data_IF_315664169905
#
_entry.id   IF_315664169905
#
_cell.length_a   1.000
_cell.length_b   1.000
_cell.length_c   1.000
_cell.angle_alpha   90.00
_cell.angle_beta   90.00
_cell.angle_gamma   90.00
#
_symmetry.space_group_name_H-M   'P 1'
#
loop_
_entity.id
_entity.type
_entity.pdbx_description
1 polymer ?
#
# COMPACT_ATOMS: atom_id res chain seq x y z
N UNK A 1 -43.83 23.31 27.26
CA UNK A 1 -42.61 23.69 26.29
C UNK A 1 -42.49 22.44 25.54
N UNK A 2 -42.88 21.65 24.54
CA UNK A 2 -42.69 20.30 23.69
C UNK A 2 -41.66 20.60 23.12
N UNK A 3 -40.15 20.57 23.23
CA UNK A 3 -38.94 20.64 22.40
C UNK A 3 -39.45 19.34 21.29
N UNK A 4 -40.10 19.91 20.63
CA UNK A 4 -39.98 18.93 18.74
C UNK A 4 -38.39 19.10 18.80
N UNK A 5 -37.79 17.82 18.84
CA UNK A 5 -36.27 17.43 18.44
C UNK A 5 -36.91 17.32 17.18
N UNK A 6 -36.72 18.23 16.48
CA UNK A 6 -36.18 18.22 14.29
C UNK A 6 -35.40 17.13 14.51
N UNK A 7 -35.49 16.13 13.91
CA UNK A 7 -34.89 15.09 13.53
C UNK A 7 -34.19 15.67 12.25
N UNK A 8 -32.66 16.36 12.42
CA UNK A 8 -32.27 16.58 11.92
C UNK A 8 -31.98 15.35 10.63
N UNK A 9 -32.69 16.11 9.16
CA UNK A 9 -32.17 14.36 8.32
C UNK A 9 -30.93 14.65 8.52
N UNK A 10 -29.82 13.68 9.10
CA UNK A 10 -28.63 12.87 8.59
C UNK A 10 -28.76 12.42 7.71
N UNK A 11 -27.86 13.69 6.77
CA UNK A 11 -27.26 13.20 5.23
C UNK A 11 -27.57 11.42 4.85
N UNK A 12 -27.56 10.76 4.23
CA UNK A 12 -27.69 9.91 4.11
C UNK A 12 -26.31 9.19 3.77
N UNK A 13 -25.05 10.84 3.06
CA UNK A 13 -24.35 10.50 2.36
C UNK A 13 -23.50 11.42 3.27
N UNK A 14 -21.71 11.36 3.58
CA UNK A 14 -20.83 12.39 4.39
C UNK A 14 -19.66 12.52 3.71
N UNK A 15 -18.91 13.58 3.34
CA UNK A 15 -18.11 13.29 2.63
C UNK A 15 -16.43 13.67 3.54
N UNK A 16 -16.35 13.31 4.92
CA UNK A 16 -15.16 13.74 5.25
C UNK A 16 -13.82 12.59 5.06
N UNK A 17 -13.16 13.41 4.66
CA UNK A 17 -11.83 13.31 3.87
C UNK A 17 -10.52 13.36 4.84
N UNK A 18 -10.05 12.46 4.96
CA UNK A 18 -9.05 11.66 5.83
C UNK A 18 -7.51 12.91 6.15
N UNK A 19 -7.37 13.91 5.27
CA UNK A 19 -6.34 14.78 5.56
C UNK A 19 -7.23 16.33 4.80
N UNK A 20 -6.81 16.42 3.62
CA UNK A 20 -7.77 17.11 2.84
C UNK A 20 -8.73 16.57 1.57
N UNK A 21 -9.32 17.15 1.00
CA UNK A 21 -9.75 16.86 -0.56
C UNK A 21 -9.08 16.57 -1.21
N UNK A 22 -8.67 17.74 -1.23
CA UNK A 22 -7.21 17.82 -2.29
C UNK A 22 -5.78 16.72 -2.46
N UNK A 23 -5.75 16.92 -1.01
CA UNK A 23 -4.92 15.82 -0.46
C UNK A 23 -5.29 14.25 -0.69
N UNK A 24 -6.00 13.92 -0.57
CA UNK A 24 -6.89 12.51 -0.60
C UNK A 24 -6.73 12.60 -1.88
N UNK A 25 -7.32 13.36 -2.79
CA UNK A 25 -7.51 13.49 -4.79
C UNK A 25 -6.10 12.86 -4.74
N UNK A 26 -5.19 13.89 -4.22
CA UNK A 26 -3.69 13.37 -5.07
C UNK A 26 -2.82 12.37 -4.88
N UNK A 27 -3.05 11.91 -3.14
CA UNK A 27 -2.44 10.92 -2.67
C UNK A 27 -3.08 9.94 -2.96
N UNK A 28 -4.21 9.48 -2.69
CA UNK A 28 -5.26 8.14 -2.38
C UNK A 28 -6.22 7.83 -4.08
N UNK A 29 -6.69 8.80 -4.49
CA UNK A 29 -7.65 8.10 -5.83
C UNK A 29 -7.03 8.62 -7.49
N UNK A 30 -5.53 10.00 -7.55
CA UNK A 30 -5.66 10.53 -8.54
C UNK A 30 -4.06 9.13 -9.01
N UNK A 31 -3.85 9.08 -8.50
CA UNK A 31 -2.80 7.77 -8.95
C UNK A 31 -3.69 6.52 -9.38
N UNK A 32 -4.66 6.12 -9.38
CA UNK A 32 -4.87 5.08 -9.89
C UNK A 32 -5.42 5.40 -11.86
N UNK A 33 -5.43 7.12 -11.81
CA UNK A 33 -6.04 7.43 -13.62
C UNK A 33 -4.18 7.15 -13.95
N UNK A 34 -3.71 7.41 -13.32
CA UNK A 34 -2.35 7.83 -13.54
C UNK A 34 -1.65 5.85 -14.01
N UNK A 35 -2.37 5.04 -13.44
CA UNK A 35 -1.91 3.65 -13.71
C UNK A 35 -2.89 3.10 -15.02
N UNK A 36 -4.00 3.43 -15.05
CA UNK A 36 -4.73 3.42 -15.96
C UNK A 36 -4.14 3.50 -17.55
N UNK A 37 -3.67 4.97 -17.24
CA UNK A 37 -3.07 6.01 -18.63
C UNK A 37 -1.71 5.10 -18.93
N UNK A 38 -0.99 4.76 -17.55
CA UNK A 38 0.30 4.07 -18.09
C UNK A 38 0.07 2.55 -18.68
N UNK A 39 -1.01 1.60 -17.75
CA UNK A 39 -1.03 0.45 -18.58
C UNK A 39 -1.62 0.51 -20.23
N UNK A 40 -2.48 1.91 -20.45
CA UNK A 40 -2.98 1.46 -21.67
C UNK A 40 -1.61 2.04 -23.07
N UNK A 41 -1.02 2.92 -22.44
CA UNK A 41 0.11 3.20 -23.08
C UNK A 41 1.21 2.27 -23.47
N UNK A 42 1.28 1.12 -22.44
CA UNK A 42 2.15 -0.05 -22.44
C UNK A 42 1.45 -1.23 -23.50
N UNK A 43 0.62 -0.80 -23.86
CA UNK A 43 -0.55 -1.51 -24.94
C UNK A 43 -0.46 -1.13 -26.41
N UNK A 44 0.31 0.15 -26.50
CA UNK A 44 -0.18 0.62 -28.02
C UNK A 44 1.45 0.62 -28.94
N UNK A 45 1.24 -0.13 -30.04
CA UNK A 45 2.14 -0.77 -30.99
C UNK A 45 3.40 0.46 -31.71
N UNK A 46 3.08 1.26 -31.25
CA UNK A 46 4.21 2.24 -31.56
C UNK A 46 5.33 2.55 -30.47
N UNK A 47 5.01 2.24 -29.28
CA UNK A 47 6.29 2.58 -28.56
C UNK A 47 6.97 1.45 -28.21
N UNK A 48 7.44 0.95 -29.32
CA UNK A 48 8.61 -0.16 -29.77
C UNK A 48 9.97 0.31 -29.33
N UNK A 49 10.30 1.23 -28.75
CA UNK A 49 11.81 1.68 -28.17
C UNK A 49 12.16 1.01 -26.84
N UNK A 50 12.47 0.21 -26.80
CA UNK A 50 12.47 -0.91 -25.49
C UNK A 50 13.07 -0.18 -23.92
N UNK A 51 13.97 1.05 -24.53
CA UNK A 51 14.80 1.87 -23.40
C UNK A 51 13.60 2.75 -23.01
N UNK A 52 13.11 3.98 -23.40
CA UNK A 52 11.98 4.70 -23.32
C UNK A 52 10.93 4.50 -22.15
N UNK A 53 9.51 3.26 -23.29
CA UNK A 53 9.08 3.00 -22.22
C UNK A 53 9.34 2.00 -20.84
N UNK A 54 10.52 2.00 -20.51
CA UNK A 54 11.15 1.03 -19.45
C UNK A 54 11.46 2.34 -18.36
N UNK A 55 12.28 3.38 -18.61
CA UNK A 55 12.13 4.90 -18.31
C UNK A 55 10.92 5.07 -17.50
N UNK A 56 9.78 5.34 -18.19
CA UNK A 56 8.66 5.14 -17.79
C UNK A 56 7.86 4.52 -16.65
N UNK A 57 7.89 2.95 -17.08
CA UNK A 57 7.44 1.79 -16.20
C UNK A 57 8.61 1.82 -15.05
N UNK A 58 9.85 2.31 -14.67
CA UNK A 58 10.86 2.18 -13.77
C UNK A 58 10.33 2.93 -12.08
N UNK A 59 8.97 3.36 -12.51
CA UNK A 59 7.75 2.94 -11.54
C UNK A 59 6.74 3.74 -11.47
N UNK A 60 6.06 4.03 -12.41
CA UNK A 60 4.82 5.45 -12.13
C UNK A 60 5.94 6.65 -11.90
N UNK A 61 7.13 6.99 -13.01
CA UNK A 61 7.71 8.39 -12.81
C UNK A 61 8.47 8.22 -11.79
N UNK A 62 8.93 7.28 -11.00
CA UNK A 62 9.95 6.88 -10.14
C UNK A 62 9.84 6.90 -8.90
N UNK A 63 8.73 6.78 -8.70
CA UNK A 63 7.52 6.80 -7.33
C UNK A 63 7.84 5.26 -6.68
N UNK A 64 7.74 4.29 -7.71
CA UNK A 64 7.47 3.18 -7.14
C UNK A 64 9.43 2.65 -6.25
N UNK A 65 10.76 3.33 -6.78
CA UNK A 65 12.30 3.21 -6.27
C UNK A 65 11.86 4.41 -4.91
N UNK A 66 11.39 5.68 -5.46
CA UNK A 66 10.99 6.39 -3.95
C UNK A 66 10.73 6.31 -2.89
N UNK A 67 9.21 5.14 -3.09
CA UNK A 67 8.19 4.74 -1.03
C UNK A 67 9.13 4.09 -0.68
N UNK A 68 9.85 3.51 -1.07
CA UNK A 68 10.98 2.71 -0.12
C UNK A 68 11.77 3.47 0.42
N UNK A 69 12.28 5.01 0.23
CA UNK A 69 12.60 6.10 1.02
C UNK A 69 12.09 6.25 2.34
N UNK A 70 11.09 6.46 2.68
CA UNK A 70 9.96 6.89 3.81
C UNK A 70 10.32 5.95 4.73
N UNK A 71 10.35 4.50 4.28
CA UNK A 71 10.76 3.72 5.43
C UNK A 71 12.12 3.48 6.47
N UNK A 72 13.15 3.92 5.64
CA UNK A 72 14.52 4.30 5.98
C UNK A 72 13.97 5.25 7.52
N UNK A 73 13.31 6.05 6.58
CA UNK A 73 12.76 7.80 7.64
C UNK A 73 12.47 7.40 9.32
N UNK A 74 11.73 6.09 9.41
CA UNK A 74 11.42 5.61 10.78
C UNK A 74 13.03 5.23 11.69
N UNK A 75 14.04 4.83 11.21
CA UNK A 75 15.72 4.76 11.72
C UNK A 75 15.97 5.88 12.17
N UNK A 76 15.78 7.35 11.51
CA UNK A 76 16.51 8.30 12.11
C UNK A 76 15.22 9.06 12.84
N UNK A 77 14.32 8.35 13.42
CA UNK A 77 13.39 9.26 14.45
C UNK A 77 14.33 8.10 15.72
N UNK A 78 14.25 9.47 16.69
CA UNK A 78 15.28 9.29 17.99
C UNK A 78 14.51 8.20 19.07
N UNK A 79 12.66 8.54 19.01
CA UNK A 79 11.83 7.97 20.05
C UNK A 79 11.57 6.33 19.10
N UNK A 80 11.69 5.92 17.75
CA UNK A 80 12.07 4.62 17.54
C UNK A 80 12.83 3.90 17.78
N UNK A 81 14.29 4.83 17.70
CA UNK A 81 15.63 4.43 18.28
C UNK A 81 15.33 3.62 19.56
N UNK A 82 15.49 4.77 20.76
CA UNK A 82 14.81 4.47 21.81
C UNK A 82 14.43 3.43 22.02
N UNK A 83 13.07 2.84 21.49
CA UNK A 83 12.29 1.80 21.48
C UNK A 83 12.62 0.39 21.76
N UNK A 84 12.90 0.62 20.31
CA UNK A 84 13.50 -0.54 19.64
C UNK A 84 15.03 -1.01 20.35
N UNK A 85 16.16 0.13 21.17
CA UNK A 85 16.88 -0.66 21.70
C UNK A 85 16.84 -0.56 23.34
N UNK A 86 15.95 -0.82 23.54
CA UNK A 86 15.69 -1.26 24.81
C UNK A 86 15.88 -2.44 25.45
N UNK A 87 15.47 -3.78 24.45
CA UNK A 87 16.00 -4.79 24.33
C UNK A 87 16.64 -5.87 23.53
N UNK A 88 17.49 -7.09 23.77
CA UNK A 88 18.28 -7.28 22.66
C UNK A 88 17.31 -8.22 21.45
N UNK A 89 15.96 -8.25 21.72
CA UNK A 89 14.97 -8.79 20.96
C UNK A 89 14.80 -8.22 20.38
N UNK A 90 14.03 -7.23 20.51
CA UNK A 90 13.56 -5.66 19.87
C UNK A 90 15.16 -5.62 19.10
N UNK A 91 16.16 -5.08 19.48
CA UNK A 91 17.21 -4.60 18.69
C UNK A 91 17.46 -5.58 17.14
N UNK A 92 17.35 -7.09 17.58
CA UNK A 92 17.37 -8.19 16.40
C UNK A 92 16.60 -7.95 15.74
N UNK A 93 15.09 -7.99 16.14
CA UNK A 93 14.08 -7.51 15.26
C UNK A 93 14.17 -6.30 14.41
N UNK A 94 14.73 -5.29 15.05
CA UNK A 94 14.62 -4.17 14.14
C UNK A 94 15.95 -3.66 13.27
N UNK A 95 16.81 -4.34 14.03
CA UNK A 95 18.33 -4.14 12.65
C UNK A 95 19.04 -5.69 11.95
N UNK A 96 18.80 -6.68 12.91
CA UNK A 96 19.13 -7.77 12.20
C UNK A 96 18.42 -8.57 11.51
N UNK A 97 16.97 -8.70 11.70
CA UNK A 97 16.28 -9.16 10.84
C UNK A 97 16.16 -8.86 9.65
N UNK A 98 16.21 -7.38 9.27
CA UNK A 98 16.04 -6.64 7.73
C UNK A 98 17.28 -6.96 7.07
N UNK A 99 18.07 -7.01 7.40
CA UNK A 99 19.69 -7.45 6.71
C UNK A 99 19.56 -9.18 6.56
N UNK A 100 18.62 -10.04 7.42
CA UNK A 100 18.63 -11.45 7.04
C UNK A 100 17.60 -11.58 6.07
N UNK A 101 16.35 -10.81 6.24
CA UNK A 101 15.83 -10.99 4.84
C UNK A 101 16.17 -10.59 3.40
N UNK A 102 17.08 -9.77 3.64
CA UNK A 102 18.04 -8.72 2.74
C UNK A 102 19.01 -10.29 1.87
N UNK A 103 19.57 -11.05 2.94
CA UNK A 103 20.79 -11.92 2.60
C UNK A 103 19.64 -13.22 2.10
N UNK A 104 18.82 -13.63 2.53
CA UNK A 104 17.96 -14.73 1.98
C UNK A 104 17.47 -14.62 0.68
N UNK A 105 16.80 -13.68 0.53
CA UNK A 105 16.26 -12.92 -0.65
C UNK A 105 17.18 -12.49 -2.16
N UNK A 106 18.97 -12.34 -1.79
CA UNK A 106 19.03 -12.39 -2.53
C UNK A 106 20.13 -13.99 -2.75
N UNK A 107 20.07 -14.96 -1.58
CA UNK A 107 20.34 -16.41 -2.49
C UNK A 107 19.43 -16.93 -2.73
N UNK A 108 17.79 -16.89 -2.47
CA UNK A 108 16.61 -17.28 -3.29
C UNK A 108 16.59 -16.54 -4.96
N UNK A 109 16.94 -15.50 -4.70
CA UNK A 109 16.96 -14.82 -6.20
C UNK A 109 18.13 -15.60 -7.32
N UNK A 110 19.21 -15.61 -6.68
CA UNK A 110 20.76 -16.40 -7.30
C UNK A 110 19.94 -18.44 -7.16
N UNK A 111 19.47 -19.02 -6.42
CA UNK A 111 19.49 -20.04 -5.88
C UNK A 111 18.37 -20.47 -6.68
N UNK A 112 17.05 -20.08 -6.39
CA UNK A 112 16.08 -20.44 -6.75
C UNK A 112 14.97 -19.27 -7.18
N UNK A 113 15.34 -18.63 -8.51
CA UNK A 113 14.66 -17.17 -8.81
C UNK A 113 13.40 -16.89 -9.23
N UNK A 114 12.47 -18.32 -8.95
CA UNK A 114 11.36 -18.52 -9.04
C UNK A 114 10.16 -18.30 -7.85
N UNK A 115 10.68 -19.22 -7.37
CA UNK A 115 10.39 -19.20 -5.32
C UNK A 115 10.80 -17.93 -4.90
N UNK A 116 12.13 -17.14 -4.90
CA UNK A 116 12.33 -15.63 -4.53
C UNK A 116 11.05 -14.45 -5.07
N UNK A 117 10.76 -14.93 -6.70
CA UNK A 117 9.52 -14.06 -7.16
C UNK A 117 8.02 -13.79 -6.54
N UNK A 118 7.76 -15.71 -6.42
CA UNK A 118 6.89 -15.93 -5.79
C UNK A 118 6.54 -15.39 -4.32
N UNK A 119 7.44 -15.74 -3.66
CA UNK A 119 7.40 -14.98 -1.81
C UNK A 119 7.52 -13.47 -1.96
N UNK A 120 8.30 -13.16 -2.86
CA UNK A 120 8.18 -11.82 -2.80
C UNK A 120 6.58 -11.07 -3.67
N UNK A 121 6.03 -11.96 -4.23
CA UNK A 121 4.71 -11.58 -4.88
C UNK A 121 3.28 -11.69 -3.78
N UNK A 122 3.83 -12.86 -2.82
CA UNK A 122 2.45 -13.11 -1.72
C UNK A 122 2.88 -12.01 -1.02
N UNK A 123 4.34 -11.85 -0.30
CA UNK A 123 4.37 -10.67 0.60
C UNK A 123 3.91 -9.20 0.19
N UNK A 124 3.88 -8.90 -1.23
CA UNK A 124 3.82 -7.35 -1.77
C UNK A 124 2.01 -7.92 -1.78
N UNK A 125 1.42 -8.55 -2.26
CA UNK A 125 -0.51 -8.70 -2.36
C UNK A 125 -0.15 -8.44 -0.68
N UNK A 126 0.18 -9.22 0.56
CA UNK A 126 -0.28 -9.02 1.56
C UNK A 126 -0.44 -7.56 2.21
N UNK A 127 1.10 -7.21 1.43
CA UNK A 127 1.10 -5.65 2.31
C UNK A 127 0.50 -4.55 1.56
N UNK A 128 -0.12 -4.82 0.37
CA UNK A 128 -1.28 -3.96 -0.20
C UNK A 128 -1.94 -4.36 0.54
N UNK A 129 -3.06 -5.03 0.30
CA UNK A 129 -3.94 -5.29 1.43
C UNK A 129 -4.04 -4.94 2.74
N UNK A 130 -3.11 -5.33 3.43
CA UNK A 130 -2.90 -4.40 4.95
C UNK A 130 -2.64 -2.78 5.51
N UNK A 131 -2.01 -2.20 3.91
CA UNK A 131 -2.06 -0.76 3.60
C UNK A 131 -3.42 -0.14 3.40
N UNK A 132 -3.90 -0.77 2.37
CA UNK A 132 -5.55 -0.19 2.41
C UNK A 132 -6.27 -1.05 3.51
N UNK A 133 -6.69 -1.67 3.85
CA UNK A 133 -7.16 -1.44 5.54
C UNK A 133 -7.00 -1.09 6.51
N UNK A 134 -5.73 -0.58 6.08
CA UNK A 134 -5.35 0.95 7.70
C UNK A 134 -5.92 1.93 6.99
N UNK A 135 -5.73 2.45 5.40
CA UNK A 135 -6.35 4.02 5.18
C UNK A 135 -7.79 3.73 5.46
N UNK A 136 -8.64 2.75 5.19
CA UNK A 136 -9.94 2.60 5.12
C UNK A 136 -10.58 2.63 6.69
N UNK A 137 -9.56 2.45 7.46
CA UNK A 137 -9.84 2.44 8.51
C UNK A 137 -9.73 4.12 9.29
N UNK A 138 -8.67 4.59 8.59
CA UNK A 138 -8.30 5.67 9.01
C UNK A 138 -9.36 6.94 8.49
N UNK A 139 -10.07 6.56 7.45
CA UNK A 139 -10.99 7.57 7.16
C UNK A 139 -12.54 7.79 7.99
N UNK A 140 -12.24 6.14 9.28
CA UNK A 140 -13.72 6.12 9.60
C UNK A 140 -13.15 6.88 11.05
N UNK A 141 -14.16 7.38 11.61
CA UNK A 141 -14.25 8.12 12.83
C UNK A 141 -15.43 7.51 13.82
N UNK A 142 -14.97 7.06 14.45
CA UNK A 142 -15.65 6.75 15.60
C UNK A 142 -16.82 7.70 16.86
N UNK A 143 -16.26 9.04 16.79
CA UNK A 143 -17.14 9.68 17.11
C UNK A 143 -18.04 10.83 16.24
N UNK A 144 -18.30 10.57 15.10
CA UNK A 144 -19.46 10.67 13.89
C UNK A 144 -20.37 10.06 13.59
N UNK A 145 -21.34 10.60 13.63
CA UNK A 145 -22.42 9.48 13.16
C UNK A 145 -22.56 8.79 11.70
N UNK A 146 -21.73 8.15 10.95
CA UNK A 146 -21.09 7.79 10.03
C UNK A 146 -21.19 5.83 10.30
N UNK A 147 -21.29 5.23 9.41
CA UNK A 147 -21.13 4.01 9.53
C UNK A 147 -19.82 3.33 9.64
N UNK A 148 -19.37 2.25 10.92
CA UNK A 148 -18.32 2.48 11.13
C UNK A 148 -17.93 0.41 10.43
N UNK A 149 -16.56 0.39 9.66
CA UNK A 149 -16.47 -1.16 9.16
C UNK A 149 -16.26 -1.83 10.45
N UNK A 150 -16.93 -3.54 10.24
CA UNK A 150 -16.57 -4.37 10.71
C UNK A 150 -15.34 -4.20 10.09
N UNK A 151 -14.50 -4.65 11.21
CA UNK A 151 -12.93 -5.19 11.22
C UNK A 151 -12.42 -6.22 10.24
N UNK A 152 -13.30 -7.40 10.69
CA UNK A 152 -13.02 -9.10 10.02
C UNK A 152 -13.87 -8.88 8.83
N UNK A 153 -14.95 -8.24 8.67
CA UNK A 153 -15.43 -8.16 7.28
C UNK A 153 -15.19 -7.27 5.84
N UNK A 154 -14.53 -6.01 6.85
CA UNK A 154 -13.43 -5.33 5.90
C UNK A 154 -12.66 -6.29 4.93
N UNK A 155 -11.78 -6.67 6.45
CA UNK A 155 -10.26 -7.78 5.98
C UNK A 155 -10.95 -8.82 4.94
N UNK A 156 -11.83 -9.28 5.27
CA UNK A 156 -12.17 -10.54 4.28
C UNK A 156 -12.73 -10.07 2.72
N UNK A 157 -13.28 -9.70 3.06
CA UNK A 157 -13.63 -8.38 1.63
C UNK A 157 -12.53 -7.71 0.74
N UNK A 158 -11.45 -7.88 1.60
CA UNK A 158 -10.22 -7.13 0.74
C UNK A 158 -9.24 -8.31 0.46
N UNK A 159 -9.51 -9.46 1.36
CA UNK A 159 -8.57 -10.54 1.24
C UNK A 159 -9.15 -11.44 -0.03
N UNK A 160 -10.22 -11.53 0.41
CA UNK A 160 -10.71 -12.76 -0.67
C UNK A 160 -10.97 -12.01 -2.37
N UNK A 161 -11.02 -11.68 -2.79
CA UNK A 161 -10.58 -10.77 -4.18
C UNK A 161 -9.09 -11.06 -4.51
N UNK A 162 -8.47 -10.73 -3.64
CA UNK A 162 -7.01 -9.93 -3.70
C UNK A 162 -6.40 -11.74 -4.12
N UNK A 163 -6.87 -12.68 -3.20
CA UNK A 163 -6.80 -13.91 -3.22
C UNK A 163 -6.95 -14.69 -4.57
N UNK A 164 -7.99 -14.46 -4.67
CA UNK A 164 -8.89 -14.79 -6.14
C UNK A 164 -8.27 -14.29 -7.55
N UNK A 165 -8.14 -12.93 -8.11
CA UNK A 165 -7.48 -12.09 -8.56
C UNK A 165 -5.36 -13.14 -8.87
N UNK A 166 -5.06 -12.88 -8.07
CA UNK A 166 -3.48 -13.24 -7.54
C UNK A 166 -3.64 -14.95 -7.87
N UNK A 167 -4.39 -15.27 -7.74
CA UNK A 167 -4.11 -16.94 -8.46
C UNK A 167 -4.69 -17.12 -9.38
N UNK A 168 -5.25 -16.95 -9.60
CA UNK A 168 -5.97 -16.96 -11.18
C UNK A 168 -4.14 -16.33 -12.60
N UNK A 169 -3.69 -15.11 -11.85
CA UNK A 169 -2.56 -14.91 -12.85
C UNK A 169 -1.54 -15.58 -12.33
N UNK A 170 -0.79 -15.91 -11.25
CA UNK A 170 -0.38 -17.21 -10.79
C UNK A 170 -0.42 -18.65 -11.79
N UNK A 171 -1.75 -19.22 -11.58
CA UNK A 171 -1.81 -20.49 -12.16
C UNK A 171 -1.36 -20.03 -13.84
N UNK A 172 -1.61 -18.92 -14.32
CA UNK A 172 -1.27 -18.78 -15.73
C UNK A 172 -0.28 -18.46 -16.12
N UNK A 173 0.56 -18.16 -15.22
CA UNK A 173 2.04 -17.63 -15.50
C UNK A 173 2.59 -19.23 -15.11
N UNK A 174 2.27 -19.93 -14.48
CA UNK A 174 3.23 -21.13 -13.61
C UNK A 174 2.63 -22.24 -14.64
N UNK A 175 1.40 -22.41 -15.20
CA UNK A 175 0.73 -23.14 -16.01
C UNK A 175 0.62 -22.24 -17.08
N UNK A 176 1.09 -21.97 -17.99
CA UNK A 176 0.90 -21.47 -19.00
C UNK A 176 0.44 -22.62 -20.25
N UNK A 177 -0.75 -22.30 -20.81
CA UNK A 177 -1.34 -23.23 -21.98
C UNK A 177 -1.44 -24.55 -21.32
N UNK A 178 -1.83 -25.20 -19.77
CA UNK A 178 -2.98 -25.68 -19.57
C UNK A 178 -3.81 -25.67 -19.09
N UNK A 179 -5.13 -26.43 -19.67
CA UNK A 179 -6.55 -26.35 -18.90
C UNK A 179 -6.60 -27.56 -18.11
N UNK A 180 -7.23 -26.88 -17.23
CA UNK A 180 -7.41 -27.71 -15.59
C UNK A 180 -8.92 -27.24 -15.17
N UNK A 181 -9.68 -28.29 -15.22
CA UNK A 181 -11.32 -28.35 -14.72
C UNK A 181 -11.42 -28.19 -13.34
N UNK A 182 -10.37 -28.63 -12.58
CA UNK A 182 -9.59 -28.36 -11.19
C UNK A 182 -9.47 -26.92 -10.96
N UNK A 183 -8.65 -26.22 -11.24
CA UNK A 183 -8.42 -24.92 -11.33
C UNK A 183 -9.53 -24.04 -11.26
N UNK A 184 -10.14 -24.36 -12.82
CA UNK A 184 -11.31 -23.41 -12.83
C UNK A 184 -12.68 -23.48 -12.04
N UNK A 185 -12.48 -24.87 -11.05
CA UNK A 185 -13.49 -25.33 -10.24
C UNK A 185 -13.00 -24.04 -9.14
N UNK A 186 -11.50 -24.46 -8.81
CA UNK A 186 -10.96 -23.77 -7.88
C UNK A 186 -11.29 -22.06 -7.66
N UNK A 187 -10.86 -21.84 -9.21
CA UNK A 187 -11.48 -20.22 -9.37
C UNK A 187 -13.03 -19.51 -8.96
N UNK A 188 -13.49 -20.41 -9.74
CA UNK A 188 -15.14 -20.23 -9.29
C UNK A 188 -15.26 -20.16 -8.06
N UNK A 189 -15.01 -20.85 -7.16
CA UNK A 189 -15.28 -20.94 -5.72
C UNK A 189 -14.72 -20.29 -4.94
N UNK A 190 -13.31 -19.71 -5.41
CA UNK A 190 -12.78 -18.55 -4.88
C UNK A 190 -13.26 -16.85 -5.37
N UNK A 191 -13.88 -17.27 -6.42
CA UNK A 191 -14.83 -15.75 -6.85
C UNK A 191 -16.41 -15.81 -6.48
N UNK A 192 -16.59 -16.92 -6.29
CA UNK A 192 -18.26 -16.71 -5.32
C UNK A 192 -17.71 -16.30 -4.27
N UNK A 193 -16.54 -16.87 -3.34
CA UNK A 193 -16.46 -16.65 -2.16
C UNK A 193 -15.66 -14.98 -1.78
N UNK A 194 -15.55 -14.64 -2.62
CA UNK A 194 -14.98 -13.05 -2.63
C UNK A 194 -16.43 -12.20 -2.84
N UNK A 195 -17.26 -12.91 -3.77
CA UNK A 195 -18.69 -11.99 -3.89
C UNK A 195 -19.70 -12.00 -2.59
N UNK A 196 -19.16 -13.47 -2.08
CA UNK A 196 -19.80 -13.73 -0.81
C UNK A 196 -19.75 -12.35 0.26
N UNK A 197 -17.75 -12.62 0.69
CA UNK A 197 -17.85 -11.36 1.47
C UNK A 197 -17.95 -9.82 1.63
N UNK A 198 -17.67 -9.59 -0.02
CA UNK A 198 -18.27 -8.44 -0.68
C UNK A 198 -19.60 -8.12 -0.17
N UNK A 199 -20.44 -8.86 -0.25
CA UNK A 199 -22.08 -8.54 -0.64
C UNK A 199 -22.31 -8.70 1.17
N UNK A 200 -21.80 -9.25 2.19
CA UNK A 200 -22.10 -9.30 3.49
C UNK A 200 -20.92 -8.11 4.02
N UNK A 201 -20.00 -7.44 3.50
CA UNK A 201 -19.49 -6.45 4.08
C UNK A 201 -20.99 -4.94 3.54
N UNK A 202 -21.17 -4.95 2.20
CA UNK A 202 -22.12 -4.15 1.85
C UNK A 202 -23.69 -4.16 2.53
N UNK A 203 -24.16 -5.67 2.63
CA UNK A 203 -25.16 -5.63 4.20
C UNK A 203 -25.18 -5.05 5.54
N UNK A 204 -23.33 -4.90 5.77
CA UNK A 204 -23.36 -4.57 7.11
C UNK A 204 -23.58 -2.86 6.83
N UNK A 205 -23.09 -2.55 6.33
CA UNK A 205 -23.19 -0.63 5.94
C UNK A 205 -24.12 -0.81 5.85
N UNK A 206 -25.22 -0.89 4.73
CA UNK A 206 -26.61 -1.10 4.44
C UNK A 206 -27.60 -1.09 5.79
N UNK A 207 -27.16 -2.19 6.28
CA UNK A 207 -28.17 -2.01 8.09
C UNK A 207 -27.77 -0.97 8.69
N UNK A 208 -26.57 -0.19 9.25
CA UNK A 208 -26.18 0.69 9.72
C UNK A 208 -26.91 1.70 9.18
N UNK A 209 -27.15 2.03 7.71
CA UNK A 209 -27.14 3.06 6.71
C UNK A 209 -29.16 3.28 7.52
N UNK A 210 -29.85 2.00 7.38
CA UNK A 210 -31.02 1.90 7.79
C UNK A 210 -31.20 2.23 9.37
N UNK A 211 -30.52 2.32 10.32
CA UNK A 211 -30.35 2.63 11.26
C UNK A 211 -29.80 4.01 12.22
N UNK A 212 -29.56 4.82 10.52
CA UNK A 212 -29.65 6.07 10.49
C UNK A 212 -28.07 6.74 10.70
N UNK A 213 -27.37 5.99 10.13
CA UNK A 213 -25.72 6.31 9.82
C UNK A 213 -25.63 7.05 8.81
N UNK A 214 -24.55 7.66 8.44
CA UNK A 214 -24.14 7.94 7.20
C UNK A 214 -23.26 7.34 6.60
N UNK A 215 -23.19 7.53 5.30
CA UNK A 215 -22.05 6.78 4.68
C UNK A 215 -21.01 7.68 4.17
N UNK A 216 -19.83 7.10 4.28
CA UNK A 216 -18.36 8.16 4.01
C UNK A 216 -17.94 7.24 2.77
N UNK A 217 -18.67 8.59 2.04
CA UNK A 217 -18.21 8.18 0.67
C UNK A 217 -17.02 7.99 0.23
N UNK A 218 -15.88 8.76 0.94
CA UNK A 218 -14.75 8.74 0.13
C UNK A 218 -14.00 7.28 0.82
N UNK A 219 -14.49 7.15 2.21
CA UNK A 219 -13.96 5.71 2.40
C UNK A 219 -14.43 4.18 1.53
N UNK A 220 -16.05 4.62 1.42
CA UNK A 220 -16.61 3.68 0.54
C UNK A 220 -15.92 3.47 -1.15
N UNK A 221 -15.39 4.76 -1.80
CA UNK A 221 -15.18 4.78 -2.95
C UNK A 221 -13.74 4.24 -2.74
N UNK A 222 -12.54 4.48 -1.71
CA UNK A 222 -11.16 3.87 -1.67
C UNK A 222 -11.66 2.53 -0.93
N UNK A 223 -12.74 1.70 -0.71
CA UNK A 223 -12.62 0.20 -0.09
C UNK A 223 -12.57 -0.12 -1.85
N UNK A 224 -13.99 0.24 -2.57
CA UNK A 224 -14.28 -0.40 -4.31
C UNK A 224 -13.16 -0.03 -4.62
N UNK A 225 -11.96 0.83 -4.67
CA UNK A 225 -11.21 1.26 -5.49
C UNK A 225 -10.21 -0.12 -5.09
N UNK A 226 -9.97 -0.47 -3.87
CA UNK A 226 -9.17 -1.22 -3.17
C UNK A 226 -9.37 -2.84 -3.70
N UNK A 227 -11.33 -2.86 -4.06
CA UNK A 227 -11.63 -4.16 -4.01
C UNK A 227 -10.74 -4.84 -5.83
N UNK A 228 -10.92 -3.49 -6.57
CA UNK A 228 -10.66 -3.28 -7.84
C UNK A 228 -9.39 -3.37 -8.41
N UNK A 229 -8.43 -2.97 -7.55
CA UNK A 229 -7.03 -2.70 -7.43
C UNK A 229 -6.22 -4.13 -7.85
N UNK A 230 -6.50 -5.18 -8.03
CA UNK A 230 -6.33 -6.63 -8.44
C UNK A 230 -7.04 -6.77 -9.88
N UNK A 231 -7.76 -6.16 -9.98
CA UNK A 231 -8.69 -6.70 -11.39
C UNK A 231 -7.78 -6.98 -12.89
N UNK A 232 -6.60 -6.13 -12.82
CA UNK A 232 -5.34 -6.05 -13.84
C UNK A 232 -5.25 -7.98 -13.71
N UNK A 233 -5.30 -8.47 -12.97
CA UNK A 233 -4.26 -9.92 -12.42
C UNK A 233 -5.14 -10.90 -13.31
N UNK A 234 -6.46 -10.77 -13.59
CA UNK A 234 -7.56 -12.22 -14.67
C UNK A 234 -7.03 -10.94 -15.76
N UNK A 235 -6.41 -10.10 -16.73
CA UNK A 235 -6.44 -9.70 -17.95
C UNK A 235 -5.67 -11.22 -18.70
N UNK A 236 -5.90 -11.60 -19.77
CA UNK A 236 -5.25 -12.53 -20.23
C UNK A 236 -3.99 -11.72 -21.17
N UNK A 237 -2.87 -12.51 -21.15
CA UNK A 237 -1.47 -12.07 -21.82
C UNK A 237 -0.78 -10.90 -20.67
N UNK A 238 -1.19 -10.55 -19.59
CA UNK A 238 -0.38 -9.39 -18.65
C UNK A 238 0.67 -10.22 -18.39
N UNK A 239 1.96 -9.55 -17.64
CA UNK A 239 3.17 -9.81 -17.06
C UNK A 239 3.07 -9.26 -15.97
N UNK A 240 4.46 -10.20 -15.26
CA UNK A 240 4.31 -9.26 -14.08
C UNK A 240 4.66 -7.81 -13.49
N UNK A 241 5.07 -7.43 -14.65
CA UNK A 241 5.38 -5.85 -14.73
C UNK A 241 4.10 -4.71 -14.80
N UNK A 242 3.33 -5.69 -15.85
CA UNK A 242 2.43 -4.44 -15.95
C UNK A 242 0.73 -5.14 -15.07
N UNK A 243 1.08 -6.02 -14.76
CA UNK A 243 -0.14 -6.68 -13.47
C UNK A 243 -0.27 -5.76 -11.97
N UNK A 244 1.10 -5.17 -11.81
CA UNK A 244 1.14 -4.83 -10.75
C UNK A 244 1.21 -3.17 -10.72
N UNK A 245 1.12 -2.88 -12.34
CA UNK A 245 1.23 -1.15 -12.47
C UNK A 245 0.10 -0.41 -11.41
N UNK A 246 -0.88 -0.99 -11.40
CA UNK A 246 -2.01 -0.65 -10.74
C UNK A 246 -1.76 -0.50 -9.21
N UNK A 247 -1.93 -1.54 -8.62
CA UNK A 247 -1.26 -2.26 -7.34
C UNK A 247 0.10 -1.63 -7.24
N UNK A 248 0.65 -1.16 -7.59
CA UNK A 248 1.90 -0.58 -7.21
C UNK A 248 1.74 1.19 -7.23
N UNK A 249 1.23 1.55 -8.06
CA UNK A 249 1.46 2.86 -8.03
C UNK A 249 0.52 3.46 -7.37
N UNK A 250 -0.36 2.71 -6.86
CA UNK A 250 -1.35 3.69 -6.25
C UNK A 250 -0.43 3.52 -4.61
N UNK A 251 0.04 2.41 -4.43
CA UNK A 251 0.03 1.71 -3.30
C UNK A 251 1.71 2.36 -2.89
N UNK A 252 2.42 2.28 -3.87
CA UNK A 252 3.15 3.86 -3.96
C UNK A 252 3.14 5.35 -3.37
N UNK A 253 2.39 5.56 -4.11
CA UNK A 253 1.65 7.56 -3.54
C UNK A 253 0.91 7.27 -2.21
N UNK A 254 0.00 6.19 -2.12
CA UNK A 254 -0.74 6.41 -0.59
C UNK A 254 0.88 6.15 0.40
N UNK A 255 1.30 5.13 0.50
CA UNK A 255 2.95 5.67 1.00
C UNK A 255 3.04 7.38 1.79
N UNK A 256 4.05 7.27 0.69
CA UNK A 256 4.14 8.97 0.38
C UNK A 256 3.72 9.31 1.21
N UNK A 257 2.12 9.54 1.08
CA UNK A 257 0.95 10.39 1.48
C UNK A 257 0.77 10.33 3.18
N UNK A 258 0.84 9.14 3.39
CA UNK A 258 0.49 8.75 4.99
C UNK A 258 2.23 9.38 5.33
N UNK A 259 3.30 9.40 5.29
CA UNK A 259 4.02 9.69 5.73
C UNK A 259 4.61 11.54 5.79
N UNK A 260 3.85 12.32 4.34
CA UNK A 260 3.66 13.85 4.52
C UNK A 260 3.09 14.08 5.34
N UNK A 261 1.89 13.64 5.61
CA UNK A 261 0.80 13.43 7.25
C UNK A 261 1.53 13.08 8.49
N UNK A 262 2.64 12.46 8.63
CA UNK A 262 2.81 12.59 9.32
C UNK A 262 4.51 13.33 9.98
N UNK A 263 4.94 13.78 8.34
CA UNK A 263 5.89 15.11 8.27
C UNK A 263 5.28 16.41 9.11
N UNK A 264 3.88 16.42 8.26
CA UNK A 264 3.47 17.77 8.50
C UNK A 264 3.11 17.78 10.38
N UNK A 265 2.28 16.97 10.93
CA UNK A 265 1.87 16.73 12.28
C UNK A 265 2.33 16.10 13.20
N UNK A 266 3.50 15.14 13.13
CA UNK A 266 4.22 14.77 14.16
C UNK A 266 5.75 15.67 14.11
N UNK A 267 6.47 15.97 12.87
CA UNK A 267 7.95 16.63 13.28
C UNK A 267 7.64 18.20 12.77
N UNK A 268 6.66 18.79 13.02
CA UNK A 268 6.28 20.31 13.05
C UNK A 268 6.43 20.91 14.48
N UNK A 269 5.87 19.70 15.55
CA UNK A 269 5.82 19.59 16.70
C UNK A 269 7.46 20.65 17.48
N UNK A 270 7.53 21.52 18.22
CA UNK A 270 8.61 21.52 19.26
C UNK A 270 9.64 20.95 19.55
N UNK A 271 8.43 20.09 20.02
CA UNK A 271 9.35 18.45 21.43
C UNK A 271 9.15 17.96 20.34
N UNK A 272 8.88 17.48 19.01
CA UNK A 272 9.42 16.30 18.15
C UNK A 272 10.15 16.32 16.88
N UNK A 273 10.75 17.72 16.74
CA UNK A 273 11.01 18.49 15.73
C UNK A 273 12.68 18.39 15.72
N UNK A 274 13.13 17.96 16.97
CA UNK A 274 14.28 17.43 17.61
C UNK A 274 14.75 15.72 17.56
N UNK A 275 13.35 15.05 16.90
CA UNK A 275 13.59 13.65 16.90
C UNK A 275 14.23 13.11 15.46
N UNK A 276 14.50 14.20 14.87
CA UNK A 276 15.13 13.64 13.22
C UNK A 276 16.31 14.56 13.08
N UNK A 277 17.62 13.95 12.29
CA UNK A 277 18.73 14.55 12.50
C UNK A 277 18.78 15.66 12.00
N UNK A 278 17.99 16.06 10.87
CA UNK A 278 17.36 17.85 10.39
C UNK A 278 15.92 17.20 9.43
N UNK A 279 15.59 18.91 8.72
CA UNK A 279 14.42 19.23 8.51
C UNK A 279 13.80 17.66 7.98
N UNK A 280 12.34 17.48 8.47
CA UNK A 280 11.92 16.08 7.89
C UNK A 280 11.36 15.58 6.60
N UNK A 281 11.14 17.37 5.54
CA UNK A 281 10.87 16.90 4.52
C UNK A 281 12.01 16.81 3.92
N UNK A 282 13.10 17.70 4.44
CA UNK A 282 14.41 17.30 3.53
C UNK A 282 14.92 16.00 3.54
N UNK A 283 15.48 15.26 5.08
CA UNK A 283 15.01 13.92 4.79
C UNK A 283 14.25 12.80 3.80
N UNK A 284 13.10 13.33 4.61
CA UNK A 284 12.66 12.40 3.19
C UNK A 284 12.35 12.54 1.88
N UNK A 285 12.85 13.75 1.51
CA UNK A 285 13.29 14.53 -0.24
C UNK A 285 14.79 13.27 -0.43
N UNK A 286 15.77 13.44 0.73
CA UNK A 286 17.21 12.85 0.23
C UNK A 286 16.60 10.94 0.26
N UNK A 287 15.94 10.26 1.17
CA UNK A 287 15.86 9.37 1.32
C UNK A 287 14.74 8.67 0.15
N UNK A 288 14.12 9.60 -0.51
CA UNK A 288 12.88 9.28 -1.49
C UNK A 288 14.18 9.12 -3.18
N UNK A 289 15.21 10.47 -3.21
CA UNK A 289 15.67 10.61 -4.36
C UNK A 289 16.99 9.63 -4.22
N UNK A 290 17.63 9.54 -3.13
CA UNK A 290 18.41 8.34 -2.44
C UNK A 290 17.86 6.75 -2.97
N UNK A 291 16.95 6.62 -2.70
CA UNK A 291 16.51 5.04 -3.19
C UNK A 291 16.29 4.89 -4.46
N UNK A 292 15.94 5.89 -5.58
CA UNK A 292 15.61 6.05 -6.82
C UNK A 292 16.96 6.22 -7.37
N UNK A 293 17.94 6.72 -7.08
CA UNK A 293 18.95 6.99 -7.33
C UNK A 293 20.05 5.10 -7.43
N UNK A 294 19.65 4.90 -6.15
CA UNK A 294 20.34 3.12 -6.31
C UNK A 294 19.93 2.39 -6.86
N UNK A 295 18.14 2.63 -7.13
CA UNK A 295 17.53 2.02 -7.93
C UNK A 295 18.11 1.72 -9.57
N UNK A 296 18.02 2.96 -10.24
CA UNK A 296 18.53 3.65 -11.38
C UNK A 296 20.14 3.17 -11.88
N UNK A 297 20.68 3.07 -10.75
CA UNK A 297 22.28 2.44 -10.88
C UNK A 297 22.67 1.28 -11.25
N UNK A 298 21.86 0.40 -10.05
CA UNK A 298 21.70 -1.49 -10.14
C UNK A 298 21.19 -1.30 -11.18
N UNK A 299 20.01 -0.97 -11.48
CA UNK A 299 19.47 -1.12 -12.87
C UNK A 299 20.54 -0.80 -13.88
N UNK A 300 20.82 0.17 -14.14
CA UNK A 300 22.07 0.27 -15.29
C UNK A 300 22.68 -0.32 -15.73
N UNK A 301 24.02 -1.18 -14.58
CA UNK A 301 24.47 -1.58 -14.06
C UNK A 301 23.85 -3.52 -14.65
N UNK A 302 23.11 -3.79 -14.13
CA UNK A 302 22.51 -4.55 -14.58
C UNK A 302 22.43 -4.94 -16.32
N UNK A 303 22.40 -4.15 -16.75
CA UNK A 303 22.14 -3.85 -18.12
C UNK A 303 23.50 -4.24 -19.06
N UNK A 304 24.30 -4.31 -18.23
CA UNK A 304 25.61 -4.85 -18.52
C UNK A 304 25.89 -6.34 -18.80
N UNK A 305 24.87 -7.17 -17.92
CA UNK A 305 24.81 -8.37 -18.01
C UNK A 305 24.09 -9.28 -18.52
N UNK A 306 24.37 -10.71 -19.13
CA UNK A 306 23.30 -11.03 -19.85
C UNK A 306 22.21 -11.85 -19.10
N UNK A 307 20.89 -11.86 -19.13
CA UNK A 307 19.73 -12.04 -18.55
C UNK A 307 20.17 -13.67 -18.52
N UNK A 308 19.71 -13.81 -17.04
CA UNK A 308 20.06 -15.25 -16.31
C UNK A 308 21.36 -15.29 -16.29
N UNK A 309 22.71 -14.41 -15.80
CA UNK A 309 23.82 -14.78 -15.30
C UNK A 309 23.27 -14.60 -14.07
N UNK A 310 24.74 -15.22 -12.93
CA UNK A 310 24.86 -14.38 -11.58
C UNK A 310 25.07 -13.39 -11.23
N UNK A 311 25.44 -12.41 -11.69
CA UNK A 311 25.93 -10.99 -11.93
C UNK A 311 24.21 -10.14 -12.01
N UNK A 312 24.01 -11.00 -13.13
CA UNK A 312 22.25 -10.51 -13.36
C UNK A 312 21.09 -10.61 -12.19
N UNK A 313 21.24 -12.25 -12.30
CA UNK A 313 19.90 -12.68 -10.33
C UNK A 313 20.69 -12.09 -9.34
N UNK A 314 21.75 -11.64 -9.34
CA UNK A 314 22.35 -10.77 -7.95
C UNK A 314 21.87 -9.39 -7.81
N UNK A 315 21.87 -8.96 -8.44
CA UNK A 315 21.45 -7.56 -8.90
C UNK A 315 20.19 -7.21 -8.96
N UNK A 316 18.72 -8.07 -9.58
CA UNK A 316 17.60 -8.36 -9.97
C UNK A 316 17.44 -8.57 -7.85
N UNK A 317 18.66 -9.65 -7.55
CA UNK A 317 18.39 -9.72 -6.21
C UNK A 317 17.98 -8.93 -5.41
N UNK A 318 18.89 -7.70 -5.57
CA UNK A 318 18.92 -6.15 -4.55
C UNK A 318 18.11 -5.27 -4.65
N UNK A 319 17.22 -5.63 -5.99
CA UNK A 319 16.26 -4.49 -6.24
C UNK A 319 14.53 -5.38 -5.31
N UNK A 320 14.89 -6.54 -5.65
CA UNK A 320 13.72 -7.48 -4.74
C UNK A 320 13.85 -7.69 -2.87
N UNK A 321 15.34 -7.71 -2.86
CA UNK A 321 15.41 -7.47 -2.02
C UNK A 321 15.36 -6.11 -0.86
N UNK A 322 15.64 -5.33 -1.51
CA UNK A 322 14.58 -3.50 -0.79
C UNK A 322 13.16 -3.71 -0.76
N UNK A 323 12.78 -4.55 -1.44
CA UNK A 323 11.37 -4.33 -1.88
C UNK A 323 10.49 -5.44 -0.50
N UNK A 324 11.60 -6.40 -0.12
CA UNK A 324 11.17 -7.56 1.14
C UNK A 324 11.26 -6.75 1.98
N UNK A 325 12.82 -5.84 2.40
CA UNK A 325 13.26 -5.61 3.29
C UNK A 325 12.23 -4.10 4.01
N UNK A 326 11.25 -3.61 3.04
CA UNK A 326 10.42 -2.77 3.02
C UNK A 326 9.23 -3.23 3.37
N UNK A 327 8.87 -4.28 2.83
CA UNK A 327 7.53 -4.90 3.55
C UNK A 327 7.62 -5.31 4.89
N UNK A 328 8.99 -6.02 5.01
CA UNK A 328 9.31 -6.70 6.55
C UNK A 328 9.35 -4.89 7.37
N UNK A 329 9.83 -4.20 7.29
CA UNK A 329 10.16 -3.26 7.67
C UNK A 329 8.47 -2.81 8.51
N UNK A 330 8.04 -2.52 7.44
CA UNK A 330 6.54 -1.68 7.82
C UNK A 330 5.77 -2.49 8.39
N UNK A 331 5.72 -3.85 8.07
CA UNK A 331 4.89 -4.89 9.18
C UNK A 331 5.26 -4.34 10.61
N UNK A 332 6.28 -3.48 11.06
CA UNK A 332 6.76 -3.16 12.13
C UNK A 332 5.97 -1.57 12.79
N UNK A 333 6.25 -0.99 11.36
CA UNK A 333 6.07 0.34 11.69
C UNK A 333 4.73 0.68 11.63
N UNK A 334 4.03 0.09 11.19
CA UNK A 334 2.64 0.33 10.79
C UNK A 334 1.76 -0.43 11.92
N UNK A 335 2.65 -1.55 12.82
CA UNK A 335 1.69 -2.10 13.57
C UNK A 335 0.94 -1.77 14.88
N UNK A 336 0.11 -1.11 14.38
CA UNK A 336 -1.20 -0.38 15.47
C UNK A 336 -1.96 -1.59 16.24
N UNK A 337 -1.50 -2.57 16.15
CA UNK A 337 -1.37 -3.77 18.21
C UNK A 337 -0.47 -3.08 19.12
N UNK A 338 0.33 -2.83 18.46
CA UNK A 338 1.37 -2.41 19.45
C UNK A 338 1.05 -1.27 20.15
N UNK A 339 1.27 -0.92 21.42
CA UNK A 339 0.97 0.46 21.99
C UNK A 339 2.15 1.15 21.55
N UNK A 340 3.26 1.08 21.55
CA UNK A 340 4.07 2.35 21.12
C UNK A 340 3.56 3.02 19.67
N UNK A 341 3.22 2.16 18.94
CA UNK A 341 2.56 2.64 17.37
C UNK A 341 1.80 3.44 17.52
N UNK A 342 0.98 3.03 18.09
CA UNK A 342 -0.41 4.12 18.56
C UNK A 342 -0.31 5.44 19.34
N UNK A 343 1.11 5.30 20.20
CA UNK A 343 1.00 6.42 20.62
C UNK A 343 2.14 7.30 19.81
N UNK A 344 2.62 7.18 18.99
CA UNK A 344 4.01 7.55 18.44
C UNK A 344 3.38 8.03 16.89
N UNK A 345 2.39 7.20 16.27
CA UNK A 345 2.02 7.77 14.98
C UNK A 345 0.55 8.04 14.74
N UNK A 346 0.05 7.49 15.44
CA UNK A 346 -1.81 7.34 15.31
C UNK A 346 -2.42 8.47 15.41
N UNK A 347 -2.03 9.28 16.49
CA UNK A 347 -2.68 10.74 16.96
C UNK A 347 -2.17 11.65 15.77
N UNK A 348 -0.92 11.46 15.00
CA UNK A 348 -0.79 12.47 13.94
C UNK A 348 -1.63 12.20 12.98
N UNK A 349 -1.47 11.02 12.30
CA UNK A 349 -2.90 10.71 11.60
C UNK A 349 -4.14 11.35 11.68
N UNK A 350 -4.56 10.73 13.12
CA UNK A 350 -5.94 11.27 13.25
C UNK A 350 -6.54 13.18 13.68
N UNK A 351 -5.15 13.45 13.43
CA UNK A 351 -4.54 15.02 14.08
C UNK A 351 -5.12 15.73 12.63
N UNK A 352 -4.76 15.14 11.43
CA UNK A 352 -5.07 15.74 10.06
C UNK A 352 -6.86 16.10 9.57
N UNK A 353 -7.48 15.00 9.85
CA UNK A 353 -8.73 15.14 9.83
C UNK A 353 -9.35 16.02 10.94
N UNK A 354 -8.66 16.27 12.09
CA UNK A 354 -9.78 16.83 13.11
C UNK A 354 -9.36 19.00 13.11
N UNK A 355 -8.00 18.82 11.73
CA UNK A 355 -7.86 20.37 11.00
C UNK A 355 -9.04 20.66 10.52
N UNK A 356 -9.57 19.61 9.52
CA UNK A 356 -10.99 19.85 8.51
C UNK A 356 -12.05 19.99 8.64
N UNK A 357 -12.76 19.29 10.02
CA UNK A 357 -14.01 19.39 10.63
C UNK A 357 -13.79 20.74 11.02
N UNK A 358 -12.75 21.17 11.70
CA UNK A 358 -12.78 22.92 11.88
C UNK A 358 -12.82 23.74 11.09
N UNK A 359 -12.31 23.54 9.76
CA UNK A 359 -12.34 25.27 8.71
C UNK A 359 -13.40 24.46 8.03
N UNK A 360 -14.01 23.54 7.69
CA UNK A 360 -15.17 23.46 7.31
C UNK A 360 -16.59 23.63 8.21
N UNK A 361 -16.16 24.20 9.57
CA UNK A 361 -17.12 24.59 9.95
C UNK A 361 -16.95 26.30 10.42
N UNK A 362 -16.05 26.68 10.01
CA UNK A 362 -15.77 28.30 9.51
C UNK A 362 -15.90 28.69 8.40
#
# INVERSE_FOLDING_TARGET
MTSSSQAVKSDKFCFPWMASREFDLLWFFAPLLLAIAASICLQLPSVVTPSLLFLFIVNAFGIGPAHQGPTWFFYFDKKNNQYWTQDRSRVALYYLAPLAVGIFTLILAVAAPWLCLTITTLWGVQHFVQQNLGIVLLYHNKNANEVLPNRDLLSRSLWTPSIFFVSVFFYRQLFAGVASYWALAAFVALALLALYDIARYLNNILKQVNTGASINVPALVFWVTSVLYFVPFVFPGQRVETAFLIPGTMHWCQYIGLNIILIRYKYQDQDRKFDIPMNAQVLMTILCLGSLGIYLLTHAVRLDFSPGSFYFKLLLGCSIAMSNIHYFQDAFFWRFREQFQRDSIMPYLLQARHVQAVASKS
#
